data_IF_087654628510
#
_entry.id   IF_087654628510
#
_cell.length_a   1.000
_cell.length_b   1.000
_cell.length_c   1.000
_cell.angle_alpha   90.00
_cell.angle_beta   90.00
_cell.angle_gamma   90.00
#
_symmetry.space_group_name_H-M   'P 1'
#
loop_
_entity.id
_entity.type
_entity.pdbx_description
1 polymer ?
#
# COMPACT_ATOMS: atom_id res chain seq x y z
N UNK A 1 -4.41 1.32 -7.12
CA UNK A 1 -2.74 1.06 -6.22
C UNK A 1 -3.16 0.39 -5.19
N UNK A 2 -2.44 0.34 -4.30
CA UNK A 2 -2.48 0.36 -2.85
C UNK A 2 -3.07 1.72 -1.89
N UNK A 3 -2.32 2.89 -2.53
CA UNK A 3 -2.61 3.98 -1.72
C UNK A 3 -1.91 4.79 -0.38
N UNK A 4 -2.43 3.45 0.06
CA UNK A 4 -2.26 3.74 1.87
C UNK A 4 -1.57 1.81 2.45
N UNK A 5 -0.80 2.27 3.89
CA UNK A 5 -1.12 1.35 4.21
C UNK A 5 -1.81 1.22 5.85
N UNK A 6 -2.42 2.09 5.35
CA UNK A 6 -3.37 2.13 6.73
C UNK A 6 -4.63 1.58 6.35
N UNK A 7 -5.52 1.17 7.45
CA UNK A 7 -6.84 0.95 6.52
C UNK A 7 -7.89 2.03 6.52
N UNK A 8 -7.72 2.80 8.13
CA UNK A 8 -8.85 4.44 7.92
C UNK A 8 -8.66 5.32 6.92
N UNK A 9 -7.38 5.07 6.56
CA UNK A 9 -6.82 6.12 5.14
C UNK A 9 -7.87 5.28 3.70
N UNK A 10 -7.30 4.20 3.54
CA UNK A 10 -8.35 3.54 2.69
C UNK A 10 -9.71 3.63 2.76
N UNK A 11 -10.35 3.22 3.74
CA UNK A 11 -11.44 3.73 4.07
C UNK A 11 -12.15 5.22 3.68
N UNK A 12 -11.57 6.20 4.55
CA UNK A 12 -11.95 7.53 3.61
C UNK A 12 -11.46 7.81 2.28
N UNK A 13 -10.67 7.02 1.39
CA UNK A 13 -10.32 7.38 0.00
C UNK A 13 -11.88 6.22 -0.70
N UNK A 14 -12.41 5.82 0.03
CA UNK A 14 -13.25 4.52 -0.11
C UNK A 14 -12.82 3.69 -1.44
N UNK A 15 -11.78 3.04 -0.98
CA UNK A 15 -11.06 1.62 -1.60
C UNK A 15 -11.46 1.14 -1.70
N UNK A 16 -12.23 0.68 -1.03
CA UNK A 16 -13.32 -0.61 -0.60
C UNK A 16 -12.14 -2.24 -0.78
N UNK A 17 -10.97 -2.07 -0.38
CA UNK A 17 -9.74 -3.12 -0.04
C UNK A 17 -9.48 -2.81 1.13
N UNK A 18 -8.96 -3.85 1.96
CA UNK A 18 -8.40 -4.32 3.08
C UNK A 18 -6.86 -4.29 3.27
N UNK A 19 -5.60 -3.43 3.96
CA UNK A 19 -4.60 -3.83 4.08
C UNK A 19 -4.03 -5.02 4.18
N UNK A 20 -4.89 -6.15 4.62
CA UNK A 20 -4.24 -8.04 4.35
C UNK A 20 -4.78 -8.39 2.89
N UNK A 21 -5.86 -7.91 2.45
CA UNK A 21 -6.10 -8.04 1.46
C UNK A 21 -5.11 -7.72 0.14
N UNK A 22 -4.68 -6.75 0.53
CA UNK A 22 -3.45 -6.24 -0.16
C UNK A 22 -1.95 -6.55 -0.25
N UNK A 23 -1.72 -7.20 0.82
CA UNK A 23 -0.30 -7.83 1.65
C UNK A 23 -0.74 -9.42 1.06
N UNK A 24 -1.60 -10.15 1.19
CA UNK A 24 -2.11 -11.14 0.50
C UNK A 24 -2.02 -10.99 -1.07
N UNK A 25 -2.35 -10.02 -1.51
CA UNK A 25 -2.14 -9.85 -3.43
C UNK A 25 -0.68 -9.83 -3.83
N UNK A 26 -0.31 -8.69 -3.02
CA UNK A 26 1.31 -9.19 -3.26
C UNK A 26 2.26 -9.91 -2.96
N UNK A 27 1.95 -10.78 -1.78
CA UNK A 27 2.83 -12.21 -1.78
C UNK A 27 2.45 -13.27 -3.03
N UNK A 28 0.74 -12.94 -3.34
CA UNK A 28 0.39 -14.06 -4.55
C UNK A 28 0.89 -13.92 -6.03
N UNK A 29 1.12 -12.77 -5.90
CA UNK A 29 1.92 -12.13 -7.41
C UNK A 29 3.33 -12.17 -7.38
N UNK A 30 4.18 -12.03 -6.15
CA UNK A 30 5.08 -12.67 -6.18
C UNK A 30 5.57 -14.08 -6.27
N UNK A 31 4.70 -14.71 -5.31
CA UNK A 31 4.54 -16.61 -5.82
C UNK A 31 4.43 -16.70 -7.44
N UNK A 32 3.18 -16.36 -8.10
CA UNK A 32 3.06 -15.98 -9.44
C UNK A 32 4.37 -15.59 -10.22
N UNK A 33 5.58 -15.24 -10.02
CA UNK A 33 6.26 -14.38 -10.68
C UNK A 33 5.77 -13.26 -11.67
N UNK A 34 4.82 -12.77 -11.33
CA UNK A 34 4.40 -11.40 -11.75
C UNK A 34 4.90 -9.95 -11.15
N UNK A 35 5.38 -9.01 -11.70
CA UNK A 35 5.97 -8.01 -11.26
C UNK A 35 4.94 -7.42 -10.82
N UNK A 36 4.89 -6.27 -9.27
CA UNK A 36 4.57 -5.28 -9.20
C UNK A 36 4.67 -3.92 -9.46
N UNK A 37 3.87 -3.46 -9.83
CA UNK A 37 3.99 -2.02 -9.68
C UNK A 37 2.67 -1.32 -9.02
N UNK A 38 3.60 -0.86 -7.58
CA UNK A 38 2.59 -0.44 -6.77
C UNK A 38 2.61 1.07 -6.56
N UNK A 39 1.66 1.97 -6.15
CA UNK A 39 0.96 3.12 -6.32
C UNK A 39 0.84 3.11 -4.99
N UNK A 40 1.40 4.52 -4.37
CA UNK A 40 0.86 4.54 -2.67
C UNK A 40 0.49 6.63 -2.90
N UNK A 41 0.01 7.20 -2.25
CA UNK A 41 -0.32 8.55 -2.63
C UNK A 41 -0.13 8.64 -0.64
N UNK A 42 0.65 10.04 -0.64
CA UNK A 42 0.77 10.81 0.63
C UNK A 42 0.31 12.15 0.93
N UNK A 43 0.16 12.66 1.88
CA UNK A 43 -0.23 13.96 1.92
C UNK A 43 -2.18 14.14 1.56
N UNK A 44 -2.92 12.81 2.08
CA UNK A 44 -4.41 13.16 1.75
C UNK A 44 -4.82 14.00 2.95
N UNK A 45 -6.12 14.35 2.57
CA UNK A 45 -6.51 14.95 3.67
C UNK A 45 -7.11 14.06 5.12
N UNK A 46 -6.99 12.77 4.52
CA UNK A 46 -7.48 11.70 5.89
C UNK A 46 -6.08 11.42 6.52
N UNK A 47 -5.00 11.80 5.72
CA UNK A 47 -3.55 10.65 6.26
C UNK A 47 -3.00 11.84 7.26
N UNK A 48 -2.84 11.46 8.53
CA UNK A 48 -1.83 11.61 9.38
C UNK A 48 -0.53 11.30 9.51
N UNK A 49 0.09 11.92 10.46
CA UNK A 49 1.79 11.38 10.35
C UNK A 49 1.85 9.64 10.77
N UNK A 50 1.17 9.15 11.67
CA UNK A 50 0.55 8.23 11.96
C UNK A 50 0.35 7.02 11.16
N UNK A 51 -0.34 7.89 10.16
CA UNK A 51 -0.83 7.00 8.74
C UNK A 51 0.23 6.76 8.02
N UNK A 52 1.03 7.67 7.71
CA UNK A 52 1.70 8.02 6.76
C UNK A 52 3.20 6.56 7.07
N UNK A 53 3.32 7.19 8.33
CA UNK A 53 4.36 5.74 9.26
C UNK A 53 4.25 4.36 8.75
N UNK A 54 2.60 4.10 8.88
CA UNK A 54 2.01 2.65 8.73
C UNK A 54 2.30 2.48 7.04
N UNK A 55 2.00 3.53 6.35
CA UNK A 55 1.93 3.49 5.25
C UNK A 55 3.58 3.02 4.83
N UNK A 56 4.64 3.44 5.29
CA UNK A 56 6.16 3.41 5.01
C UNK A 56 6.10 1.80 5.59
N UNK A 57 5.99 1.59 6.63
CA UNK A 57 6.00 0.13 7.45
C UNK A 57 5.05 -1.04 6.55
N UNK A 58 4.15 -0.79 5.86
CA UNK A 58 3.68 -1.78 4.93
C UNK A 58 4.45 -2.10 3.98
N UNK A 59 4.57 -0.74 3.38
CA UNK A 59 5.72 -1.24 2.00
C UNK A 59 7.20 -1.88 2.69
N UNK A 60 7.86 -1.30 3.25
CA UNK A 60 9.16 -2.21 4.25
C UNK A 60 9.37 -3.27 4.37
N UNK A 61 7.96 -3.59 5.27
CA UNK A 61 7.58 -5.55 5.31
C UNK A 61 7.03 -6.01 3.73
N UNK A 62 7.00 -5.53 2.90
CA UNK A 62 6.73 -5.89 1.88
C UNK A 62 7.68 -5.84 0.57
N UNK A 63 8.90 -5.30 0.73
CA UNK A 63 9.74 -4.53 -0.50
C UNK A 63 10.41 -6.13 -1.40
N UNK A 64 10.34 -7.30 -0.37
CA UNK A 64 10.58 -8.47 -1.82
C UNK A 64 9.82 -8.77 -2.52
N UNK A 65 8.42 -8.37 -2.17
CA UNK A 65 6.91 -8.41 -3.23
C UNK A 65 6.30 -7.03 -4.08
N UNK A 66 7.43 -6.12 -4.04
CA UNK A 66 7.02 -4.51 -4.43
C UNK A 66 8.03 -4.77 -5.56
N UNK A 67 8.51 -4.64 -6.70
CA UNK A 67 9.26 -4.38 -7.82
C UNK A 67 9.36 -2.98 -8.39
N UNK A 68 8.34 -2.45 -8.51
CA UNK A 68 8.42 -0.81 -8.43
C UNK A 68 7.13 0.05 -7.94
N UNK A 69 7.87 1.19 -7.09
CA UNK A 69 7.18 2.06 -6.56
C UNK A 69 6.49 3.81 -7.43
N UNK A 70 5.52 3.27 -7.54
CA UNK A 70 4.87 5.12 -7.93
C UNK A 70 4.70 6.35 -6.56
N UNK A 71 5.01 6.95 -6.30
CA UNK A 71 5.27 7.88 -4.93
C UNK A 71 4.87 9.50 -5.70
N UNK A 72 3.16 9.41 -5.03
CA UNK A 72 2.67 10.50 -5.27
C UNK A 72 2.72 11.53 -3.84
N UNK A 73 4.13 12.47 -3.83
CA UNK A 73 4.53 13.29 -3.08
C UNK A 73 3.48 14.84 -2.62
#
# INVERSE_FOLDING_TARGET
GIESGDQNVLDALEKGISVEVASMVLKNLKKAGIATYVYLLFGTPAEDETAARKTLEFTAQHCNSIDFLNLAI
#
